data_IF_797674834041
#
_entry.id   IF_797674834041
#
_cell.length_a   1.000
_cell.length_b   1.000
_cell.length_c   1.000
_cell.angle_alpha   90.00
_cell.angle_beta   90.00
_cell.angle_gamma   90.00
#
_symmetry.space_group_name_H-M   'P 1'
#
loop_
_entity.id
_entity.type
_entity.pdbx_description
1 polymer ?
#
# COMPACT_ATOMS: atom_id res chain seq x y z
N UNK A 1 56.86 0.24 38.15
CA UNK A 1 57.37 -0.17 36.64
C UNK A 1 56.16 -0.51 36.17
N UNK A 2 55.43 -0.66 35.29
CA UNK A 2 53.94 -1.32 34.74
C UNK A 2 53.97 -2.39 34.62
N UNK A 3 53.15 -3.18 34.51
CA UNK A 3 52.67 -4.32 34.11
C UNK A 3 51.20 -5.61 34.05
N UNK A 4 50.33 -4.63 33.63
CA UNK A 4 48.74 -5.53 33.74
C UNK A 4 48.85 -5.79 32.34
N UNK A 5 48.75 -7.26 31.99
CA UNK A 5 48.43 -8.09 30.39
C UNK A 5 46.55 -8.57 30.91
N UNK A 6 46.22 -7.68 29.95
CA UNK A 6 45.00 -8.01 29.87
C UNK A 6 44.67 -8.29 28.28
N UNK A 7 44.67 -10.01 28.20
CA UNK A 7 44.43 -10.35 26.69
C UNK A 7 43.28 -10.20 26.44
N UNK A 8 42.87 -9.24 25.42
CA UNK A 8 41.22 -9.53 24.78
C UNK A 8 41.28 -10.63 24.21
N UNK A 9 40.13 -11.27 24.46
CA UNK A 9 39.62 -12.65 23.41
C UNK A 9 39.06 -11.96 22.51
N UNK A 10 38.57 -11.94 21.40
CA UNK A 10 38.18 -11.32 20.36
C UNK A 10 37.45 -12.08 19.61
N UNK A 11 36.30 -12.51 20.40
CA UNK A 11 35.14 -12.79 19.46
C UNK A 11 34.59 -12.51 17.96
N UNK A 12 35.18 -12.77 17.13
CA UNK A 12 34.66 -12.57 16.01
C UNK A 12 33.19 -13.14 16.06
N UNK A 13 32.84 -12.50 16.29
CA UNK A 13 30.99 -12.26 16.00
C UNK A 13 30.95 -12.68 14.34
N UNK A 14 30.32 -14.06 13.72
CA UNK A 14 29.93 -13.95 12.66
C UNK A 14 28.71 -13.34 12.16
N UNK A 15 28.62 -12.57 12.17
CA UNK A 15 27.59 -11.53 11.32
C UNK A 15 27.06 -11.93 10.09
N UNK A 16 25.89 -13.74 10.52
CA UNK A 16 25.80 -14.06 8.94
C UNK A 16 24.16 -12.74 8.96
N UNK A 17 24.48 -12.78 7.58
CA UNK A 17 23.73 -11.77 7.13
C UNK A 17 22.59 -12.50 6.67
N UNK A 18 21.17 -12.55 7.98
CA UNK A 18 20.22 -12.95 7.57
C UNK A 18 19.64 -12.00 6.17
N UNK A 19 19.43 -12.34 5.08
CA UNK A 19 18.48 -12.20 4.03
C UNK A 19 17.16 -12.23 4.58
N UNK A 20 16.76 -11.33 5.52
CA UNK A 20 15.55 -10.81 5.97
C UNK A 20 14.31 -10.82 5.05
N UNK A 21 13.70 -11.34 4.24
CA UNK A 21 12.93 -11.22 3.40
C UNK A 21 11.64 -11.86 4.60
N UNK A 22 11.57 -11.27 5.90
CA UNK A 22 11.14 -11.99 7.35
C UNK A 22 9.61 -11.37 7.20
N UNK A 23 9.20 -10.26 6.62
CA UNK A 23 8.34 -9.40 7.44
C UNK A 23 6.74 -9.65 6.86
N UNK A 24 6.72 -10.45 5.77
CA UNK A 24 5.39 -10.64 5.37
C UNK A 24 4.94 -12.45 5.63
N UNK A 25 4.23 -12.56 6.99
CA UNK A 25 3.54 -13.35 6.56
C UNK A 25 2.10 -13.79 6.26
N UNK A 26 1.26 -14.66 5.38
CA UNK A 26 -0.12 -14.51 5.16
C UNK A 26 -1.36 -13.84 6.07
N UNK A 27 -1.51 -13.08 6.38
CA UNK A 27 -2.74 -12.56 6.43
C UNK A 27 -4.40 -11.90 5.89
N UNK A 28 -5.18 -11.39 6.92
CA UNK A 28 -6.44 -11.51 5.85
C UNK A 28 -6.35 -9.45 6.41
N UNK A 29 -6.89 -9.49 5.29
CA UNK A 29 -6.90 -7.69 4.93
C UNK A 29 -8.16 -7.35 4.26
N UNK A 30 -8.58 -6.30 4.41
CA UNK A 30 -9.89 -5.77 3.88
C UNK A 30 -9.10 -4.79 2.85
N UNK A 31 -9.51 -4.78 1.60
CA UNK A 31 -8.88 -4.12 0.08
C UNK A 31 -10.03 -3.17 -0.12
N UNK A 32 -9.72 -1.88 -0.08
CA UNK A 32 -11.08 -0.88 -0.23
C UNK A 32 -10.68 -0.37 -1.52
N UNK A 33 -11.61 -0.62 -2.98
CA UNK A 33 -10.96 -0.03 -4.01
C UNK A 33 -11.99 1.01 -4.12
N UNK A 34 -11.33 2.24 -4.51
CA UNK A 34 -12.22 3.59 -4.57
C UNK A 34 -11.81 4.30 -6.15
N UNK A 35 -12.92 3.95 -6.83
CA UNK A 35 -13.32 4.82 -8.58
C UNK A 35 -13.60 5.82 -8.31
N UNK A 36 -12.59 6.84 -9.24
CA UNK A 36 -13.56 7.84 -9.35
C UNK A 36 -13.25 7.96 -11.32
N UNK A 37 -15.13 8.62 -11.40
CA UNK A 37 -15.39 8.72 -12.78
C UNK A 37 -15.72 10.43 -12.99
N UNK A 38 -15.29 11.31 -13.81
CA UNK A 38 -15.54 12.65 -14.22
C UNK A 38 -16.19 12.72 -15.51
N UNK A 39 -17.55 13.20 -14.99
CA UNK A 39 -18.06 13.32 -16.34
C UNK A 39 -17.77 14.14 -17.88
N UNK A 40 -16.61 15.18 -17.46
CA UNK A 40 -16.47 16.37 -18.52
C UNK A 40 -15.23 16.13 -19.14
N UNK A 41 -13.92 15.13 -18.27
CA UNK A 41 -12.93 14.93 -18.87
C UNK A 41 -12.39 13.79 -19.63
N UNK A 42 -11.93 13.44 -20.06
CA UNK A 42 -11.54 12.19 -21.51
C UNK A 42 -10.69 11.23 -20.61
N UNK A 43 -10.32 11.61 -18.99
CA UNK A 43 -9.20 10.53 -18.49
C UNK A 43 -10.16 9.20 -18.05
N UNK A 44 -10.81 8.62 -18.31
CA UNK A 44 -12.00 7.39 -18.45
C UNK A 44 -11.85 7.84 -16.57
N UNK A 45 -12.01 5.86 -15.95
CA UNK A 45 -12.40 6.19 -14.57
C UNK A 45 -10.52 5.63 -13.96
N UNK A 46 -10.41 6.93 -12.91
CA UNK A 46 -9.12 5.95 -11.89
C UNK A 46 -9.46 5.51 -11.04
N UNK A 47 -8.51 4.72 -10.81
CA UNK A 47 -8.81 3.35 -9.59
C UNK A 47 -7.73 3.19 -8.47
N UNK A 48 -8.52 3.31 -7.34
CA UNK A 48 -7.12 3.58 -6.22
C UNK A 48 -7.42 2.17 -5.61
N UNK A 49 -6.25 1.93 -4.90
CA UNK A 49 -6.18 0.99 -3.58
C UNK A 49 -5.50 1.51 -2.61
N UNK A 50 -6.33 0.89 -1.40
CA UNK A 50 -6.08 1.01 0.22
C UNK A 50 -6.44 -0.48 0.87
N UNK A 51 -5.80 -0.70 1.97
CA UNK A 51 -6.12 -1.97 2.88
C UNK A 51 -6.00 -1.40 3.83
N UNK A 52 -6.51 -2.52 5.05
CA UNK A 52 -7.03 -2.47 6.39
C UNK A 52 -6.37 -3.46 6.46
N UNK A 53 -5.48 -4.21 7.73
CA UNK A 53 -5.78 -5.13 8.15
C UNK A 53 -6.87 -5.89 8.97
N UNK A 54 -7.32 -6.92 8.72
CA UNK A 54 -8.33 -7.04 9.27
C UNK A 54 -9.06 -7.49 11.27
N UNK A 55 -7.37 -7.41 11.89
CA UNK A 55 -7.15 -7.04 12.78
C UNK A 55 -7.14 -5.72 13.76
N UNK A 56 -7.18 -4.64 12.45
CA UNK A 56 -7.20 -3.46 12.64
C UNK A 56 -8.36 -2.79 12.66
N UNK A 57 -9.33 -3.39 12.36
CA UNK A 57 -10.71 -3.15 12.06
C UNK A 57 -11.41 -2.25 13.24
N UNK A 58 -11.86 -0.84 13.33
CA UNK A 58 -12.41 -0.43 14.27
C UNK A 58 -11.80 0.38 15.09
N UNK A 59 -10.47 0.67 14.63
CA UNK A 59 -9.02 0.96 15.63
C UNK A 59 -9.47 2.46 14.12
N UNK A 60 -8.64 3.65 14.66
CA UNK A 60 -8.32 4.25 13.67
C UNK A 60 -6.91 4.45 13.86
N UNK A 61 -6.93 5.37 11.98
CA UNK A 61 -5.96 5.43 11.13
C UNK A 61 -5.06 4.35 10.65
N UNK A 62 -5.99 3.21 10.85
CA UNK A 62 -5.45 1.82 10.29
C UNK A 62 -5.44 1.80 8.81
N UNK A 63 -5.99 2.82 7.94
CA UNK A 63 -5.93 3.02 6.43
C UNK A 63 -4.74 3.09 5.72
N UNK A 64 -4.19 2.29 4.73
CA UNK A 64 -3.35 2.27 4.02
C UNK A 64 -3.00 2.28 2.97
N UNK A 65 -2.33 3.20 1.91
CA UNK A 65 -2.09 3.03 0.23
C UNK A 65 -1.66 1.50 -0.09
N UNK A 66 -2.32 0.90 -0.66
CA UNK A 66 -1.94 -0.29 -1.65
C UNK A 66 -1.12 0.00 -2.58
N UNK A 67 0.17 -0.29 -2.76
CA UNK A 67 0.63 0.27 -4.31
C UNK A 67 0.78 -1.04 -5.19
N UNK A 68 -0.13 -0.76 -6.44
CA UNK A 68 0.14 -2.25 -6.88
C UNK A 68 0.73 -1.98 -8.64
N UNK A 69 1.00 -0.43 -8.51
CA UNK A 69 1.75 -0.32 -9.64
C UNK A 69 2.51 1.16 -9.34
N UNK A 70 3.49 1.67 -10.37
CA UNK A 70 4.13 2.86 -10.21
C UNK A 70 5.37 3.17 -9.40
N UNK A 71 5.71 2.20 -9.01
CA UNK A 71 6.84 2.08 -7.77
C UNK A 71 8.31 0.78 -8.99
N UNK A 72 9.44 1.33 -8.49
CA UNK A 72 10.77 0.62 -8.63
C UNK A 72 11.00 -0.77 -7.78
N UNK A 73 11.84 -1.16 -8.16
CA UNK A 73 12.26 -2.75 -7.74
C UNK A 73 13.07 -2.56 -6.49
N UNK A 74 13.51 -1.20 -6.65
CA UNK A 74 14.41 -0.95 -5.12
C UNK A 74 13.58 -0.49 -3.98
N UNK A 75 12.15 0.38 -4.51
CA UNK A 75 11.55 0.70 -3.07
C UNK A 75 10.47 -0.53 -2.66
N UNK A 76 10.21 -1.54 -3.22
CA UNK A 76 9.56 -2.67 -3.41
C UNK A 76 10.31 -3.67 -2.32
N UNK A 77 11.67 -4.04 -2.44
CA UNK A 77 12.47 -4.37 -2.06
C UNK A 77 13.09 -3.95 -0.55
N UNK A 78 13.87 -2.93 -0.55
CA UNK A 78 13.51 -2.04 0.76
C UNK A 78 12.19 -1.87 1.22
N UNK A 79 11.01 -1.91 1.18
CA UNK A 79 10.02 -2.32 1.92
C UNK A 79 9.58 -3.26 2.58
N UNK A 80 10.28 -4.19 1.50
CA UNK A 80 9.73 -5.73 2.10
C UNK A 80 10.94 -6.41 3.00
N UNK A 81 12.13 -5.30 3.46
CA UNK A 81 13.10 -5.51 4.41
C UNK A 81 12.84 -4.58 5.29
N UNK A 82 11.30 -3.29 5.12
CA UNK A 82 10.98 -2.91 6.71
C UNK A 82 11.71 -1.58 6.69
N UNK A 83 12.65 -1.18 5.41
CA UNK A 83 12.95 -0.33 5.58
C UNK A 83 11.93 1.16 4.93
N UNK A 84 11.99 2.31 5.58
CA UNK A 84 11.37 3.09 5.30
C UNK A 84 11.46 3.55 3.84
N UNK A 85 10.29 4.30 2.89
CA UNK A 85 10.60 4.18 1.55
C UNK A 85 9.75 5.50 1.19
N UNK A 86 10.52 6.56 0.23
CA UNK A 86 10.43 7.57 -0.37
C UNK A 86 9.52 7.43 -1.52
N UNK A 87 8.68 7.56 -1.73
CA UNK A 87 7.88 6.52 -3.32
C UNK A 87 8.22 8.01 -4.38
N UNK A 88 8.28 9.43 -3.87
CA UNK A 88 8.68 10.81 -4.83
C UNK A 88 10.30 10.67 -4.99
N UNK A 89 10.75 9.66 -4.87
CA UNK A 89 12.17 10.07 -5.04
C UNK A 89 12.42 9.76 -6.67
N UNK A 90 12.70 11.25 -7.11
CA UNK A 90 12.59 11.31 -9.07
C UNK A 90 13.74 10.50 -9.51
N UNK A 91 14.88 10.05 -8.76
CA UNK A 91 15.69 8.74 -9.74
C UNK A 91 15.19 7.66 -8.69
N UNK A 92 14.66 6.64 -9.59
CA UNK A 92 14.99 5.35 -8.85
C UNK A 92 16.05 4.69 -8.73
N UNK A 93 16.78 4.21 -7.77
CA UNK A 93 18.27 3.71 -7.92
C UNK A 93 18.50 2.88 -8.88
N UNK A 94 17.27 2.21 -9.27
CA UNK A 94 16.81 0.59 -10.12
C UNK A 94 15.82 0.68 -11.01
N UNK A 95 15.46 -0.24 -12.37
CA UNK A 95 14.78 -0.33 -12.99
C UNK A 95 13.40 -0.42 -12.32
N UNK A 96 12.03 -0.26 -13.45
CA UNK A 96 10.53 -0.78 -12.59
C UNK A 96 10.80 -1.89 -13.73
N UNK A 97 12.10 -2.77 -13.51
CA UNK A 97 12.08 -4.41 -14.16
C UNK A 97 11.44 -5.51 -12.89
N UNK A 98 10.23 -5.80 -13.31
CA UNK A 98 9.49 -6.55 -12.12
C UNK A 98 9.35 -8.30 -13.14
N UNK A 99 9.75 -9.25 -12.52
CA UNK A 99 9.63 -10.52 -13.45
C UNK A 99 7.85 -11.20 -13.72
N UNK A 100 8.12 -11.34 -14.55
CA UNK A 100 6.14 -11.61 -15.32
C UNK A 100 5.62 -12.29 -13.98
N UNK A 101 6.09 -13.63 -13.75
CA UNK A 101 5.82 -14.01 -12.10
C UNK A 101 5.02 -12.75 -11.24
N UNK A 102 5.91 -11.91 -10.60
CA UNK A 102 5.32 -10.93 -9.78
C UNK A 102 4.43 -10.18 -10.62
N UNK A 103 4.22 -9.76 -11.80
CA UNK A 103 3.25 -9.30 -12.54
C UNK A 103 2.10 -9.59 -12.75
N UNK A 104 2.32 -11.05 -13.28
CA UNK A 104 1.26 -11.83 -12.97
C UNK A 104 0.31 -12.11 -11.63
N UNK A 105 0.89 -12.11 -10.49
CA UNK A 105 0.36 -11.91 -9.08
C UNK A 105 -0.40 -10.97 -8.83
N UNK A 106 0.33 -9.60 -9.18
CA UNK A 106 -0.59 -8.09 -8.91
C UNK A 106 -1.75 -8.39 -10.08
N UNK A 107 -1.37 -8.92 -11.37
CA UNK A 107 -2.91 -8.92 -12.00
C UNK A 107 -3.89 -9.70 -11.56
N UNK A 108 -3.54 -11.56 -10.97
CA UNK A 108 -4.42 -11.73 -10.21
C UNK A 108 -4.96 -11.28 -9.06
N UNK A 109 -3.99 -10.52 -8.28
CA UNK A 109 -4.96 -9.86 -7.41
C UNK A 109 -6.02 -8.94 -7.78
N UNK A 110 -5.36 -7.98 -8.58
CA UNK A 110 -6.71 -6.65 -9.20
C UNK A 110 -7.65 -7.50 -9.65
N UNK A 111 -7.82 -9.00 -10.57
CA UNK A 111 -8.64 -9.55 -11.17
C UNK A 111 -9.44 -10.18 -10.19
N UNK A 112 -9.13 -10.57 -8.58
CA UNK A 112 -9.70 -11.18 -7.78
C UNK A 112 -10.69 -10.19 -7.29
N UNK A 113 -9.53 -8.63 -7.18
CA UNK A 113 -10.77 -7.79 -6.17
C UNK A 113 -11.79 -7.24 -6.92
N UNK A 114 -11.43 -7.78 -8.34
CA UNK A 114 -12.49 -6.50 -8.81
C UNK A 114 -14.15 -7.44 -9.03
N UNK A 115 -13.70 -8.97 -9.07
CA UNK A 115 -14.56 -9.95 -9.34
C UNK A 115 -15.60 -10.12 -7.73
N UNK A 116 -15.18 -9.81 -6.48
CA UNK A 116 -15.25 -9.92 -5.27
C UNK A 116 -15.74 -8.78 -4.60
N UNK A 117 -15.42 -7.85 -5.29
CA UNK A 117 -15.87 -6.50 -4.49
C UNK A 117 -17.20 -5.93 -3.62
N UNK A 118 -17.20 -5.84 -3.01
CA UNK A 118 -18.69 -5.18 -2.64
C UNK A 118 -18.82 -3.94 -2.87
N UNK A 119 -19.70 -3.01 -2.71
CA UNK A 119 -19.98 -1.64 -2.78
C UNK A 119 -20.24 -0.96 -1.01
N UNK A 120 -19.64 -0.18 -1.44
CA UNK A 120 -19.88 0.26 0.38
C UNK A 120 -20.59 1.62 0.17
N UNK A 121 -20.34 2.60 -0.70
CA UNK A 121 -20.29 3.95 -0.37
C UNK A 121 -20.05 4.67 -2.22
N UNK A 122 -21.45 5.50 -2.52
CA UNK A 122 -21.29 6.22 -3.47
C UNK A 122 -21.49 7.55 -3.25
N UNK A 123 -20.40 8.76 -3.77
CA UNK A 123 -20.54 10.16 -3.29
C UNK A 123 -20.39 10.53 -4.76
N UNK A 124 -21.47 11.91 -4.99
CA UNK A 124 -21.55 12.53 -6.02
C UNK A 124 -20.94 13.94 -5.44
N UNK A 125 -20.12 14.48 -6.19
CA UNK A 125 -19.37 15.85 -5.74
C UNK A 125 -19.58 16.64 -6.86
N UNK A 126 -20.00 17.76 -6.94
CA UNK A 126 -20.69 18.69 -8.31
C UNK A 126 -20.09 20.22 -7.67
N UNK A 127 -19.11 20.43 -8.45
CA UNK A 127 -18.53 21.84 -8.21
C UNK A 127 -19.45 22.97 -8.87
N UNK A 128 -19.48 24.24 -8.74
CA UNK A 128 -20.26 25.74 -9.40
C UNK A 128 -19.63 25.64 -10.92
N UNK A 129 -18.93 25.44 -11.00
CA UNK A 129 -18.35 25.19 -12.74
C UNK A 129 -19.26 24.32 -13.56
N UNK A 130 -19.86 23.53 -12.80
CA UNK A 130 -21.46 22.48 -13.62
C UNK A 130 -20.26 20.97 -13.66
N UNK A 131 -18.73 21.01 -13.28
CA UNK A 131 -18.06 19.50 -13.49
C UNK A 131 -18.81 18.80 -12.09
N UNK A 132 -18.62 17.21 -12.27
CA UNK A 132 -19.28 16.49 -11.54
C UNK A 132 -18.44 15.39 -11.75
N UNK A 133 -18.27 15.01 -10.13
CA UNK A 133 -16.92 13.40 -9.47
C UNK A 133 -18.33 12.68 -8.99
N UNK A 134 -18.46 11.57 -9.88
CA UNK A 134 -18.26 10.42 -9.25
C UNK A 134 -17.45 9.32 -8.04
N UNK A 135 -17.56 9.23 -6.76
CA UNK A 135 -16.34 8.57 -6.48
C UNK A 135 -17.31 6.73 -6.00
N UNK A 136 -17.11 6.03 -6.02
CA UNK A 136 -17.56 5.01 -5.74
C UNK A 136 -16.54 4.20 -4.94
N UNK A 137 -16.72 3.64 -3.88
CA UNK A 137 -16.03 2.89 -2.60
C UNK A 137 -15.89 1.40 -2.70
N UNK A 138 -15.53 0.31 -2.58
CA UNK A 138 -16.19 -1.17 -2.57
C UNK A 138 -15.23 -1.78 -1.67
N UNK A 139 -14.96 -2.52 -1.08
CA UNK A 139 -14.24 -3.26 -0.19
C UNK A 139 -14.32 -4.74 -0.90
N UNK A 140 -12.87 -5.40 -0.24
CA UNK A 140 -12.84 -6.83 -0.97
C UNK A 140 -11.72 -7.36 0.28
N UNK A 141 -11.99 -8.50 1.18
CA UNK A 141 -11.57 -9.16 1.89
C UNK A 141 -10.88 -10.00 1.12
N UNK A 142 -9.65 -10.13 1.37
CA UNK A 142 -8.27 -10.61 1.11
C UNK A 142 -7.54 -11.25 2.10
N UNK A 143 -7.21 -12.79 2.07
CA UNK A 143 -6.40 -13.21 2.90
C UNK A 143 -4.75 -13.15 1.52
N UNK A 144 -3.62 -12.93 1.99
CA UNK A 144 -2.75 -13.33 1.35
C UNK A 144 -1.34 -12.03 1.70
N UNK A 145 -0.15 -12.25 0.98
CA UNK A 145 1.34 -11.69 1.45
C UNK A 145 0.85 -10.45 1.35
N UNK A 146 1.65 -9.25 2.11
CA UNK A 146 1.87 -8.03 1.93
C UNK A 146 2.81 -7.88 2.57
N UNK A 147 3.74 -6.92 1.92
CA UNK A 147 4.96 -6.07 2.92
C UNK A 147 4.43 -4.84 3.34
N UNK A 148 4.90 -3.98 4.54
CA UNK A 148 4.97 -2.98 4.08
C UNK A 148 6.10 -2.32 5.30
N UNK A 149 6.06 -0.67 5.21
CA UNK A 149 7.26 -0.03 5.54
C UNK A 149 6.85 1.50 5.91
N UNK A 150 7.23 2.44 6.68
CA UNK A 150 7.05 3.19 7.20
C UNK A 150 7.12 4.36 5.89
N UNK A 151 6.44 5.52 5.41
CA UNK A 151 6.85 6.35 4.45
C UNK A 151 8.09 7.12 5.09
N UNK A 152 8.48 7.71 3.97
CA UNK A 152 9.67 8.59 4.60
C UNK A 152 9.92 9.89 4.11
N UNK A 153 10.14 11.00 4.56
CA UNK A 153 9.84 12.58 3.46
C UNK A 153 11.26 12.80 3.40
N UNK A 154 12.08 12.24 2.15
CA UNK A 154 13.32 13.06 2.12
C UNK A 154 13.69 13.27 1.31
N UNK A 155 12.66 13.69 0.96
CA UNK A 155 12.71 14.82 -0.73
C UNK A 155 11.24 16.04 -0.95
N UNK A 156 11.60 16.81 0.16
CA UNK A 156 11.12 18.07 -0.18
C UNK A 156 9.61 18.39 -0.49
N UNK A 157 8.82 17.37 -0.78
CA UNK A 157 7.53 17.12 -1.59
C UNK A 157 6.51 16.79 -0.01
N UNK A 158 5.68 18.35 0.67
CA UNK A 158 4.83 18.36 2.06
C UNK A 158 3.76 16.92 1.11
N UNK A 159 4.32 15.80 0.74
CA UNK A 159 3.01 14.94 1.39
C UNK A 159 2.65 14.86 2.90
N UNK A 160 1.52 15.52 3.25
CA UNK A 160 0.84 15.21 4.97
C UNK A 160 1.01 13.72 5.52
N UNK A 161 1.30 13.04 4.28
CA UNK A 161 1.08 11.64 5.04
C UNK A 161 2.36 10.94 5.66
N UNK A 162 2.48 10.93 6.79
CA UNK A 162 2.96 9.75 7.39
C UNK A 162 2.85 8.44 7.80
N UNK A 163 2.15 7.79 7.52
CA UNK A 163 1.52 6.33 7.49
C UNK A 163 2.87 5.20 7.13
N UNK A 164 1.69 3.73 7.13
CA UNK A 164 2.28 2.88 6.06
C UNK A 164 1.74 2.78 4.78
N UNK A 165 2.95 2.36 4.14
CA UNK A 165 2.48 2.24 2.91
C UNK A 165 2.51 0.45 2.44
N UNK A 166 1.87 -0.49 1.51
CA UNK A 166 1.39 -1.58 1.76
C UNK A 166 2.20 -2.14 0.19
N UNK A 167 2.94 -3.35 0.08
CA UNK A 167 3.33 -3.77 -1.10
C UNK A 167 2.13 -5.43 -1.57
N UNK A 168 1.73 -5.77 -2.60
CA UNK A 168 1.23 -7.27 -2.84
C UNK A 168 2.50 -8.15 -2.79
N UNK A 169 2.46 -9.01 -2.31
CA UNK A 169 3.85 -9.95 -2.18
C UNK A 169 3.20 -11.14 -3.41
N UNK A 170 2.11 -11.90 -2.54
CA UNK A 170 2.02 -12.96 -3.37
C UNK A 170 0.51 -14.37 -2.28
N UNK A 171 0.42 -15.08 -2.79
CA UNK A 171 -0.87 -15.76 -2.33
C UNK A 171 -2.27 -15.51 -1.59
N UNK A 172 -2.82 -14.47 -2.94
CA UNK A 172 -3.81 -13.77 -2.66
C UNK A 172 -4.77 -15.16 -2.56
N UNK A 173 -6.28 -14.74 -1.77
CA UNK A 173 -7.49 -15.66 -1.98
C UNK A 173 -8.50 -14.91 -1.14
N UNK A 174 -9.30 -14.52 -1.84
CA UNK A 174 -11.20 -13.88 -1.12
C UNK A 174 -11.03 -15.29 -0.08
N UNK A 175 -11.57 -14.05 0.89
CA UNK A 175 -11.96 -14.40 2.18
C UNK A 175 -13.45 -13.95 2.28
N UNK A 176 -14.41 -14.85 1.77
CA UNK A 176 -16.04 -14.52 2.01
C UNK A 176 -16.59 -14.38 3.81
N UNK A 177 -15.85 -15.30 4.27
CA UNK A 177 -16.12 -15.51 5.53
C UNK A 177 -16.23 -14.80 6.48
N UNK A 178 -15.26 -14.10 6.08
CA UNK A 178 -15.03 -12.36 6.38
C UNK A 178 -15.97 -11.05 6.83
N UNK A 179 -16.99 -11.21 5.52
CA UNK A 179 -17.74 -10.24 6.04
C UNK A 179 -18.83 -11.17 6.87
N UNK A 180 -19.18 -12.04 7.44
CA UNK A 180 -19.54 -12.78 8.50
C UNK A 180 -19.16 -12.12 9.91
N UNK A 181 -17.75 -11.70 10.22
CA UNK A 181 -17.76 -11.55 11.18
C UNK A 181 -16.85 -9.68 11.62
N UNK A 182 -17.50 -9.23 10.58
CA UNK A 182 -16.73 -7.67 10.49
C UNK A 182 -18.41 -6.71 10.34
N UNK A 183 -18.11 -5.71 11.53
CA UNK A 183 -19.08 -4.66 11.16
C UNK A 183 -18.61 -3.44 10.22
N UNK A 184 -19.25 -3.43 8.78
CA UNK A 184 -19.24 -2.93 7.91
C UNK A 184 -18.97 -1.33 8.28
N UNK A 185 -20.03 -0.88 9.26
CA UNK A 185 -20.01 0.11 9.73
C UNK A 185 -18.32 0.99 10.60
N UNK A 186 -17.78 -0.33 10.82
CA UNK A 186 -16.49 0.57 11.68
C UNK A 186 -14.92 0.70 10.58
N UNK A 187 -15.27 0.19 8.94
CA UNK A 187 -14.69 1.31 7.94
C UNK A 187 -15.18 2.46 8.36
N UNK A 188 -13.92 3.18 8.18
CA UNK A 188 -14.20 4.97 8.11
C UNK A 188 -15.71 5.12 6.49
N UNK A 189 -16.42 6.33 7.11
CA UNK A 189 -17.34 6.75 6.28
C UNK A 189 -16.83 8.22 5.05
N UNK A 190 -16.03 8.85 5.83
CA UNK A 190 -15.11 9.54 5.65
C UNK A 190 -13.72 10.04 4.65
N UNK A 191 -14.09 8.19 3.53
CA UNK A 191 -12.81 7.58 2.69
C UNK A 191 -12.99 8.63 1.27
N UNK A 192 -14.30 9.80 1.23
CA UNK A 192 -14.31 10.30 -0.10
C UNK A 192 -13.37 11.81 0.19
N UNK A 193 -12.91 12.03 1.52
CA UNK A 193 -11.94 12.92 1.95
C UNK A 193 -10.53 12.94 2.37
N UNK A 194 -10.13 11.28 1.93
CA UNK A 194 -8.75 10.85 1.64
C UNK A 194 -8.41 11.70 0.74
N UNK A 195 -7.80 12.67 0.52
CA UNK A 195 -7.64 13.70 -0.82
C UNK A 195 -6.48 12.43 -1.66
N UNK A 196 -7.22 11.84 -2.57
CA UNK A 196 -6.23 11.06 -3.54
C UNK A 196 -5.45 11.58 -4.56
N UNK A 197 -5.17 12.93 -4.00
CA UNK A 197 -4.29 14.08 -4.62
C UNK A 197 -2.83 14.16 -4.63
N UNK A 198 -2.33 13.42 -3.34
CA UNK A 198 -0.98 12.91 -3.17
C UNK A 198 -0.26 11.96 -3.51
N UNK A 199 -0.98 11.11 -3.98
CA UNK A 199 -0.56 9.97 -5.48
C UNK A 199 -1.30 10.40 -6.84
N UNK A 200 -2.64 11.11 -7.13
CA UNK A 200 -2.88 11.67 -8.43
C UNK A 200 -1.84 12.29 -8.97
N UNK A 201 -0.86 13.14 -8.30
CA UNK A 201 -0.08 13.88 -8.88
C UNK A 201 1.23 12.95 -9.63
N UNK A 202 0.90 11.83 -9.28
CA UNK A 202 2.36 11.26 -9.72
C UNK A 202 2.09 10.22 -11.26
N UNK A 203 0.99 10.14 -11.37
CA UNK A 203 0.70 9.61 -12.37
C UNK A 203 0.67 10.93 -13.96
N UNK A 204 0.39 12.01 -13.96
CA UNK A 204 0.41 13.01 -14.79
C UNK A 204 1.80 13.85 -14.93
N UNK A 205 2.30 13.23 -15.71
CA UNK A 205 3.54 13.53 -16.33
C UNK A 205 2.76 14.93 -16.86
N UNK A 206 3.73 16.33 -16.60
CA UNK A 206 3.52 17.32 -17.45
C UNK A 206 3.58 17.00 -19.16
#
# INVERSE_FOLDING_TARGET
>A
MNGIWLALSSALSSFAASNAYSQAKPAVYIVLTIEETYRFTQHGKDTYYWIIPADSIGKQGNLSPLLTHGFSKDKFDSCCKGEPIDLFSVTPKTSYDFTTQYLAGIDSLRNLISKNRSRLQIVHKKWSTGQKKKVEVFATPIFGKFCHSAYSQTYGLETSYTGVVYFPISNFQFKSDLWNTIDVRQIPDDLPGLEFSALQRLSRKP
#
